data_IF_438262258666
#
_entry.id   IF_438262258666
#
_cell.length_a   1.000
_cell.length_b   1.000
_cell.length_c   1.000
_cell.angle_alpha   90.00
_cell.angle_beta   90.00
_cell.angle_gamma   90.00
#
_symmetry.space_group_name_H-M   'P 1'
#
loop_
_entity.id
_entity.type
_entity.pdbx_description
1 polymer ?
#
# COMPACT_ATOMS: atom_id res chain seq x y z
N UNK A 1 0.77 -47.34 -66.15
CA UNK A 1 -0.31 -48.36 -65.65
C UNK A 1 -0.36 -48.46 -64.17
N UNK A 2 -1.37 -48.34 -63.78
CA UNK A 2 -1.64 -48.11 -62.47
C UNK A 2 -0.93 -47.14 -61.31
N UNK A 3 -1.87 -47.18 -60.44
CA UNK A 3 -3.01 -46.30 -60.06
C UNK A 3 -2.92 -46.23 -58.42
N UNK A 4 -3.48 -44.41 -58.75
CA UNK A 4 -3.29 -43.59 -57.71
C UNK A 4 -4.63 -43.85 -56.60
N UNK A 5 -4.61 -44.59 -55.29
CA UNK A 5 -5.91 -44.75 -54.37
C UNK A 5 -5.53 -43.68 -53.39
N UNK A 6 -7.08 -42.92 -53.50
CA UNK A 6 -7.09 -41.51 -52.45
C UNK A 6 -8.02 -42.79 -51.60
N UNK A 7 -7.52 -42.29 -50.07
CA UNK A 7 -8.03 -42.65 -48.64
C UNK A 7 -8.67 -41.17 -48.20
N UNK A 8 -10.02 -41.32 -48.78
CA UNK A 8 -11.02 -39.96 -47.83
C UNK A 8 -11.34 -40.77 -46.33
N UNK A 9 -11.00 -39.75 -45.56
CA UNK A 9 -11.22 -40.14 -44.01
C UNK A 9 -12.54 -38.72 -43.78
N UNK A 10 -13.56 -40.05 -44.10
CA UNK A 10 -14.83 -38.96 -43.30
C UNK A 10 -14.92 -38.91 -41.82
N UNK A 11 -14.65 -37.98 -41.40
CA UNK A 11 -14.76 -37.62 -40.04
C UNK A 11 -16.33 -36.68 -39.65
N UNK A 12 -17.52 -37.86 -39.34
CA UNK A 12 -18.64 -37.09 -38.86
C UNK A 12 -18.48 -36.42 -37.11
N UNK A 13 -18.87 -34.88 -37.49
CA UNK A 13 -18.66 -34.35 -36.16
C UNK A 13 -20.51 -33.94 -35.64
N UNK A 14 -20.93 -35.01 -34.94
CA UNK A 14 -22.35 -34.92 -34.21
C UNK A 14 -22.18 -33.20 -33.52
N UNK A 15 -22.76 -32.47 -34.05
CA UNK A 15 -23.38 -31.59 -33.38
C UNK A 15 -24.08 -31.64 -31.97
N UNK A 16 -24.33 -31.91 -31.07
CA UNK A 16 -25.15 -31.52 -30.04
C UNK A 16 -25.46 -30.22 -29.39
N UNK A 17 -26.54 -29.44 -30.14
CA UNK A 17 -27.15 -28.33 -29.75
C UNK A 17 -27.73 -28.86 -28.76
N UNK A 18 -27.04 -28.02 -27.59
CA UNK A 18 -27.48 -27.77 -25.97
C UNK A 18 -28.82 -26.61 -26.39
N UNK A 19 -29.78 -26.49 -26.58
CA UNK A 19 -30.50 -25.57 -26.41
C UNK A 19 -31.35 -25.17 -24.52
N UNK A 20 -30.54 -24.35 -23.99
CA UNK A 20 -30.52 -23.93 -22.66
C UNK A 20 -31.47 -23.09 -22.70
N UNK A 21 -32.94 -22.98 -22.75
CA UNK A 21 -33.89 -21.87 -22.87
C UNK A 21 -34.08 -21.00 -21.25
N UNK A 22 -33.28 -19.83 -21.28
CA UNK A 22 -32.72 -18.61 -20.45
C UNK A 22 -34.43 -18.37 -19.73
N UNK A 23 -34.74 -18.82 -18.55
CA UNK A 23 -36.20 -18.43 -17.45
C UNK A 23 -35.60 -16.62 -17.51
N UNK A 24 -36.90 -15.76 -17.78
CA UNK A 24 -36.87 -14.17 -17.58
C UNK A 24 -36.48 -14.64 -15.90
N UNK A 25 -35.19 -14.12 -15.40
CA UNK A 25 -35.18 -13.62 -13.85
C UNK A 25 -35.93 -12.23 -13.58
N UNK A 26 -36.54 -12.49 -12.89
CA UNK A 26 -37.14 -11.13 -12.10
C UNK A 26 -36.14 -9.99 -11.68
N UNK A 27 -36.29 -8.78 -11.93
CA UNK A 27 -35.55 -7.58 -11.83
C UNK A 27 -35.95 -7.54 -9.84
N UNK A 28 -34.83 -7.57 -9.37
CA UNK A 28 -35.05 -7.14 -7.74
C UNK A 28 -34.28 -5.72 -7.84
N UNK A 29 -35.31 -4.92 -7.90
CA UNK A 29 -35.00 -3.51 -7.41
C UNK A 29 -34.06 -3.11 -6.63
N UNK A 30 -32.83 -2.98 -6.26
CA UNK A 30 -31.69 -2.77 -5.61
C UNK A 30 -31.89 -1.33 -5.41
N UNK A 31 -32.62 -1.03 -4.15
CA UNK A 31 -32.77 0.31 -4.10
C UNK A 31 -31.62 0.89 -2.98
N UNK A 32 -30.58 1.39 -3.04
CA UNK A 32 -29.66 1.79 -2.25
C UNK A 32 -29.78 2.48 -0.55
N UNK A 33 -29.30 1.23 0.18
CA UNK A 33 -29.90 1.28 1.77
C UNK A 33 -28.71 2.21 1.95
N UNK A 34 -29.47 3.70 2.42
CA UNK A 34 -28.02 4.43 2.80
C UNK A 34 -27.36 3.86 4.05
N UNK A 35 -25.91 4.39 4.69
CA UNK A 35 -25.35 4.42 5.59
C UNK A 35 -26.07 4.24 6.96
N UNK A 36 -26.04 2.92 8.35
CA UNK A 36 -26.40 3.06 9.19
C UNK A 36 -26.20 3.85 10.12
N UNK A 37 -26.39 4.92 10.82
CA UNK A 37 -25.72 5.60 11.74
C UNK A 37 -25.53 4.63 13.11
N UNK A 38 -25.14 4.01 13.53
CA UNK A 38 -25.11 3.02 14.80
C UNK A 38 -25.39 3.96 15.96
N UNK A 39 -27.02 3.51 16.19
CA UNK A 39 -27.38 3.83 17.38
C UNK A 39 -28.03 3.18 18.81
N UNK A 40 -27.22 2.78 19.32
CA UNK A 40 -27.50 1.71 20.73
C UNK A 40 -27.80 0.50 21.01
N UNK A 41 -26.58 0.00 21.34
CA UNK A 41 -26.97 -1.36 21.94
C UNK A 41 -27.94 -1.55 23.63
N UNK A 42 -28.97 -2.35 23.09
CA UNK A 42 -29.52 -3.25 24.87
C UNK A 42 -28.98 -4.57 24.37
N UNK A 43 -28.15 -4.90 25.53
CA UNK A 43 -29.21 -6.07 26.92
C UNK A 43 -27.31 -6.20 27.63
N UNK A 44 -27.29 -6.39 28.40
CA UNK A 44 -26.16 -6.38 29.71
C UNK A 44 -25.55 -8.29 29.39
N UNK A 45 -24.42 -8.43 28.08
CA UNK A 45 -23.55 -9.58 28.65
C UNK A 45 -22.51 -8.94 29.64
N UNK A 46 -22.88 -10.31 30.46
CA UNK A 46 -21.64 -10.07 31.53
C UNK A 46 -20.30 -9.05 31.40
N UNK A 47 -20.53 -8.19 32.47
CA UNK A 47 -19.07 -7.10 32.13
C UNK A 47 -17.95 -8.18 31.91
N UNK A 48 -17.55 -9.32 32.42
CA UNK A 48 -15.88 -9.61 32.57
C UNK A 48 -15.48 -10.50 31.40
N UNK A 49 -16.49 -11.08 30.50
CA UNK A 49 -15.81 -11.34 29.58
C UNK A 49 -15.21 -10.47 28.01
N UNK A 50 -13.71 -10.76 28.13
CA UNK A 50 -12.98 -10.20 27.22
C UNK A 50 -13.75 -10.42 25.53
N UNK A 51 -14.14 -9.79 25.15
CA UNK A 51 -15.05 -10.16 23.70
C UNK A 51 -14.88 -9.12 23.01
N UNK A 52 -13.47 -8.60 22.40
CA UNK A 52 -13.79 -7.44 21.45
C UNK A 52 -14.34 -7.58 19.67
N UNK A 53 -14.76 -6.55 19.36
CA UNK A 53 -16.18 -6.45 18.26
C UNK A 53 -14.97 -6.78 16.94
N UNK A 54 -15.70 -7.79 15.77
CA UNK A 54 -14.79 -7.96 15.20
C UNK A 54 -14.73 -7.11 14.03
N UNK A 55 -14.00 -6.67 13.45
CA UNK A 55 -13.94 -5.54 12.52
C UNK A 55 -13.96 -6.19 11.35
N UNK A 56 -14.70 -5.33 10.42
CA UNK A 56 -14.86 -5.78 9.28
C UNK A 56 -13.89 -4.69 7.85
N UNK A 57 -13.00 -5.47 7.87
CA UNK A 57 -12.51 -4.26 6.13
C UNK A 57 -13.03 -4.01 4.99
N UNK A 58 -13.47 -2.80 4.89
CA UNK A 58 -13.98 -2.15 3.61
C UNK A 58 -13.27 -2.87 2.48
N UNK A 59 -13.32 -3.82 1.83
CA UNK A 59 -12.59 -4.14 0.64
C UNK A 59 -13.73 -4.31 -0.48
N UNK A 60 -12.65 -3.06 -1.23
CA UNK A 60 -12.79 -2.45 -2.55
C UNK A 60 -13.35 -3.36 -3.55
N UNK A 61 -14.40 -3.38 -4.55
CA UNK A 61 -15.07 -4.21 -5.24
C UNK A 61 -13.32 -4.79 -6.40
N UNK A 62 -12.90 -3.91 -6.46
CA UNK A 62 -11.47 -4.08 -7.94
C UNK A 62 -10.72 -5.57 -6.84
N UNK A 63 -10.50 -4.93 -5.54
CA UNK A 63 -9.86 -5.71 -4.68
C UNK A 63 -10.36 -6.93 -4.35
N UNK A 64 -11.29 -7.01 -3.83
CA UNK A 64 -12.10 -8.65 -3.91
C UNK A 64 -12.51 -9.19 -5.47
N UNK A 65 -12.27 -8.76 -6.45
CA UNK A 65 -12.51 -9.25 -7.90
C UNK A 65 -11.24 -9.91 -7.79
N UNK A 66 -9.86 -9.32 -8.20
CA UNK A 66 -8.74 -9.62 -8.41
C UNK A 66 -7.86 -10.04 -7.58
N UNK A 67 -7.65 -9.82 -6.49
CA UNK A 67 -6.57 -10.38 -5.13
C UNK A 67 -7.28 -11.00 -4.10
N UNK A 68 -6.55 -11.87 -3.59
CA UNK A 68 -6.92 -12.09 -2.19
C UNK A 68 -7.12 -11.53 -1.28
N UNK A 69 -8.30 -11.92 0.06
CA UNK A 69 -8.33 -10.90 1.01
C UNK A 69 -7.04 -10.87 2.23
N UNK A 70 -6.56 -10.18 2.33
CA UNK A 70 -5.11 -9.78 3.27
C UNK A 70 -4.87 -10.56 3.83
N UNK A 71 -3.99 -11.11 4.22
CA UNK A 71 -3.83 -12.27 5.77
C UNK A 71 -3.73 -11.40 7.03
N UNK A 72 -4.56 -11.80 7.76
CA UNK A 72 -4.67 -10.99 9.13
C UNK A 72 -4.06 -12.04 9.95
N UNK A 73 -3.11 -11.26 11.23
CA UNK A 73 -2.91 -12.48 11.88
C UNK A 73 -3.23 -13.09 12.94
N UNK A 74 -3.12 -14.28 13.64
CA UNK A 74 -4.00 -15.05 14.57
C UNK A 74 -3.81 -14.59 15.67
N UNK A 75 -2.74 -13.84 15.96
CA UNK A 75 -2.31 -13.58 17.28
C UNK A 75 -2.60 -12.15 17.45
N UNK A 76 -3.39 -11.38 16.24
CA UNK A 76 -3.14 -9.67 16.35
C UNK A 76 -4.87 -9.50 15.36
N UNK A 77 -6.01 -10.28 15.60
CA UNK A 77 -7.28 -9.96 14.92
C UNK A 77 -7.71 -8.56 15.28
N UNK A 78 -7.94 -8.07 13.78
CA UNK A 78 -8.36 -7.01 13.63
C UNK A 78 -10.05 -6.57 14.15
N UNK A 79 -9.77 -5.30 15.46
CA UNK A 79 -11.00 -5.40 16.53
C UNK A 79 -11.64 -4.08 16.22
N UNK A 80 -12.63 -4.04 16.45
CA UNK A 80 -13.20 -2.16 16.38
C UNK A 80 -12.94 -1.31 17.98
N UNK A 81 -12.35 -1.51 18.86
CA UNK A 81 -11.59 -1.43 19.79
C UNK A 81 -9.92 -1.14 19.77
N UNK A 82 -10.05 -2.47 18.64
CA UNK A 82 -8.13 -2.47 18.59
C UNK A 82 -8.13 -1.22 17.25
N UNK A 83 -8.59 -1.27 16.29
CA UNK A 83 -8.65 -0.25 15.75
C UNK A 83 -8.67 1.46 16.44
N UNK A 84 -9.69 1.58 17.01
CA UNK A 84 -10.27 2.71 17.77
C UNK A 84 -8.66 3.02 18.62
N UNK A 85 -8.24 2.81 19.36
CA UNK A 85 -6.96 2.25 20.13
C UNK A 85 -6.28 2.42 19.45
N UNK A 86 -5.55 2.14 18.12
CA UNK A 86 -4.22 1.77 17.31
C UNK A 86 -4.45 3.24 16.59
N UNK A 87 -5.50 3.81 16.31
CA UNK A 87 -5.81 5.26 15.59
C UNK A 87 -5.65 6.02 16.64
N UNK A 88 -6.02 6.15 17.72
CA UNK A 88 -5.99 6.94 18.79
C UNK A 88 -3.91 7.05 18.92
N UNK A 89 -3.05 6.19 19.20
CA UNK A 89 -2.52 6.19 19.61
C UNK A 89 -1.33 6.01 18.57
N UNK A 90 -2.18 6.31 16.86
CA UNK A 90 -0.90 6.87 16.08
C UNK A 90 -1.46 8.33 15.91
N UNK A 91 -1.86 9.12 16.05
CA UNK A 91 -1.75 10.34 16.90
C UNK A 91 -1.32 10.81 17.59
N UNK A 92 -1.17 10.29 18.44
CA UNK A 92 -0.86 11.11 20.03
C UNK A 92 0.46 10.77 20.01
N UNK A 93 0.69 12.09 20.46
CA UNK A 93 2.74 12.22 20.87
C UNK A 93 2.94 11.55 22.32
N UNK A 94 2.18 10.64 23.23
CA UNK A 94 2.81 9.94 24.53
C UNK A 94 4.01 9.13 24.04
N UNK A 95 3.75 8.79 22.88
CA UNK A 95 4.83 7.51 22.89
C UNK A 95 6.55 8.26 22.11
N UNK A 96 6.48 9.64 21.89
CA UNK A 96 7.65 10.67 21.97
C UNK A 96 8.50 10.67 23.30
N UNK A 97 10.12 10.98 23.31
CA UNK A 97 10.38 10.94 24.60
C UNK A 97 10.55 12.08 25.23
N UNK A 98 10.02 12.93 24.09
CA UNK A 98 9.91 14.60 24.69
C UNK A 98 7.76 15.07 24.75
N UNK A 99 7.40 13.76 24.25
CA UNK A 99 5.96 14.23 23.82
C UNK A 99 5.16 15.56 23.09
N UNK A 100 6.48 15.53 21.98
CA UNK A 100 5.84 16.41 21.06
C UNK A 100 5.46 16.06 19.61
N UNK A 101 6.05 14.30 18.90
CA UNK A 101 5.84 13.59 18.07
C UNK A 101 4.71 12.20 18.09
N UNK A 102 4.19 12.43 16.81
CA UNK A 102 3.47 10.76 16.99
C UNK A 102 3.66 10.48 15.49
N UNK A 103 2.97 9.21 15.06
CA UNK A 103 3.12 8.61 13.78
C UNK A 103 2.82 9.32 12.37
N UNK A 104 1.31 10.03 13.03
CA UNK A 104 1.20 11.15 12.16
C UNK A 104 2.03 12.76 11.60
N UNK A 105 2.83 12.70 12.38
CA UNK A 105 3.15 13.88 12.85
C UNK A 105 4.66 13.71 11.40
N UNK A 106 4.63 12.80 10.55
CA UNK A 106 5.81 11.99 9.85
C UNK A 106 4.51 11.22 8.80
N UNK A 107 3.81 10.69 9.31
CA UNK A 107 2.96 10.03 8.41
C UNK A 107 1.17 10.54 7.88
N UNK A 108 1.51 11.75 7.68
CA UNK A 108 0.29 12.73 7.56
C UNK A 108 -0.72 12.75 6.69
N UNK A 109 -2.44 12.21 7.43
CA UNK A 109 -3.23 11.58 6.28
C UNK A 109 -3.37 12.36 5.17
N UNK A 110 -3.05 14.29 4.68
CA UNK A 110 -2.99 14.25 3.38
C UNK A 110 -2.44 14.41 2.75
N UNK A 111 -1.00 13.43 3.09
CA UNK A 111 -0.03 12.81 2.36
C UNK A 111 -0.04 11.95 1.96
N UNK A 112 -1.34 11.02 1.72
CA UNK A 112 -1.59 9.96 1.89
C UNK A 112 -0.35 8.77 2.89
N UNK A 113 -0.70 9.67 4.09
CA UNK A 113 0.22 9.23 5.64
C UNK A 113 1.85 9.30 5.07
N UNK A 114 2.39 10.13 3.98
CA UNK A 114 3.84 10.41 3.99
C UNK A 114 3.97 11.72 4.39
N UNK A 115 5.01 11.86 3.79
CA UNK A 115 5.21 13.27 4.33
C UNK A 115 5.92 14.19 2.84
N UNK A 116 5.63 15.81 3.44
CA UNK A 116 5.84 16.63 1.96
C UNK A 116 7.70 16.94 1.79
N UNK A 117 8.23 16.65 3.09
CA UNK A 117 9.27 16.19 3.03
C UNK A 117 10.51 15.40 2.61
N UNK A 118 11.81 15.91 2.11
CA UNK A 118 12.64 14.82 1.58
C UNK A 118 12.83 13.71 3.05
N UNK A 119 13.39 14.13 3.80
CA UNK A 119 13.50 13.62 4.97
C UNK A 119 12.76 14.00 6.21
N UNK A 120 12.32 12.69 7.00
CA UNK A 120 11.45 13.23 8.42
C UNK A 120 12.40 13.68 9.22
N UNK A 121 11.92 14.51 10.38
CA UNK A 121 12.84 15.12 11.24
C UNK A 121 12.38 14.25 12.39
N UNK A 122 13.39 14.11 13.42
CA UNK A 122 13.26 13.36 14.93
C UNK A 122 12.49 14.67 15.55
N UNK A 123 12.47 13.80 16.95
CA UNK A 123 12.43 15.21 18.02
C UNK A 123 13.37 16.38 18.63
N UNK A 124 15.10 15.50 18.06
CA UNK A 124 15.66 16.31 18.50
C UNK A 124 16.61 17.37 17.09
N UNK A 125 15.24 17.32 16.13
CA UNK A 125 15.65 18.08 15.17
C UNK A 125 16.90 17.53 13.62
N UNK A 126 16.93 16.15 14.26
CA UNK A 126 17.69 15.36 13.28
C UNK A 126 17.31 14.72 12.33
N UNK A 127 17.96 14.93 11.23
CA UNK A 127 17.14 14.12 10.06
C UNK A 127 17.33 12.83 9.18
N UNK A 128 16.47 11.94 9.15
CA UNK A 128 16.56 10.49 8.18
C UNK A 128 17.37 10.80 7.23
N UNK A 129 17.62 9.62 6.77
CA UNK A 129 18.39 9.50 5.11
C UNK A 129 17.25 8.44 4.62
N UNK A 130 16.08 8.51 4.66
CA UNK A 130 14.72 8.03 4.09
C UNK A 130 13.72 8.81 3.50
N UNK A 131 13.32 8.81 2.94
CA UNK A 131 11.64 9.19 2.35
C UNK A 131 10.76 8.41 3.22
N UNK A 132 9.98 9.21 3.79
CA UNK A 132 8.65 8.44 5.10
C UNK A 132 7.69 7.74 3.43
N UNK A 133 7.91 6.74 3.77
CA UNK A 133 7.03 5.81 2.62
C UNK A 133 5.18 6.31 3.24
N UNK A 134 4.18 6.32 2.57
CA UNK A 134 3.10 6.64 2.19
C UNK A 134 2.41 5.19 2.75
N UNK A 135 1.58 5.87 3.64
CA UNK A 135 0.93 4.53 4.62
C UNK A 135 -0.47 3.95 4.00
N UNK A 136 -0.71 2.99 2.78
CA UNK A 136 -1.68 3.05 2.47
C UNK A 136 -1.78 1.23 1.93
N UNK A 137 -3.02 0.69 1.41
CA UNK A 137 -3.44 -1.12 1.43
C UNK A 137 -1.86 -2.15 2.02
N UNK A 138 -1.88 -1.72 3.32
CA UNK A 138 -0.62 -2.09 3.42
C UNK A 138 -0.67 -4.06 3.89
N UNK A 139 -2.50 -4.06 4.23
CA UNK A 139 -2.79 -5.28 4.89
C UNK A 139 -2.26 -6.23 3.53
N UNK A 140 -2.40 -5.95 1.98
CA UNK A 140 -1.69 -6.42 0.91
C UNK A 140 0.02 -6.66 0.83
N UNK A 141 0.91 -7.42 1.71
CA UNK A 141 1.90 -7.32 1.20
C UNK A 141 2.42 -8.90 1.75
N UNK A 142 1.89 -9.93 0.91
CA UNK A 142 2.58 -11.32 1.12
C UNK A 142 3.49 -11.44 2.01
N UNK A 143 4.64 -11.16 1.42
CA UNK A 143 5.96 -11.66 1.87
C UNK A 143 6.07 -10.94 2.95
N UNK A 144 5.36 -10.10 3.72
CA UNK A 144 5.61 -9.50 5.10
C UNK A 144 6.75 -8.59 5.39
N UNK A 145 6.84 -8.23 4.36
CA UNK A 145 8.40 -7.52 4.46
C UNK A 145 8.25 -5.95 4.54
N UNK A 146 8.21 -5.22 4.91
CA UNK A 146 8.34 -3.99 5.65
C UNK A 146 9.34 -2.72 5.52
N UNK A 147 9.11 -1.66 5.40
CA UNK A 147 9.97 -0.36 4.77
C UNK A 147 10.46 -0.37 3.38
N UNK A 148 11.77 0.60 3.32
CA UNK A 148 12.33 0.41 1.78
C UNK A 148 12.98 -1.11 1.75
N UNK A 149 13.61 -0.97 2.63
CA UNK A 149 14.97 -2.29 2.38
C UNK A 149 14.25 -3.54 3.00
N UNK A 150 12.86 -3.66 3.37
CA UNK A 150 12.09 -4.86 4.05
C UNK A 150 12.47 -5.65 5.21
N UNK A 151 13.29 -4.78 6.05
CA UNK A 151 13.89 -4.61 7.52
C UNK A 151 13.08 -5.77 8.79
N UNK A 152 11.68 -5.04 8.50
CA UNK A 152 10.55 -5.55 9.74
C UNK A 152 9.53 -6.67 8.89
N UNK A 153 9.28 -7.45 9.27
CA UNK A 153 8.64 -8.79 9.26
C UNK A 153 7.25 -8.67 9.90
N UNK A 154 6.50 -7.61 9.15
CA UNK A 154 4.93 -7.41 9.38
C UNK A 154 4.82 -6.26 10.04
N UNK A 155 3.36 -6.00 10.03
CA UNK A 155 3.36 -4.12 10.51
C UNK A 155 3.14 -3.93 11.93
N UNK A 156 3.08 -4.94 12.85
CA UNK A 156 3.72 -4.59 13.90
C UNK A 156 5.15 -4.65 14.55
N UNK A 157 5.76 -5.57 13.85
CA UNK A 157 7.03 -4.96 13.45
C UNK A 157 7.77 -3.95 13.32
N UNK A 158 7.15 -3.07 11.97
CA UNK A 158 7.19 -2.03 11.86
C UNK A 158 7.34 -0.77 13.05
N UNK A 159 5.70 -0.56 13.34
CA UNK A 159 5.55 -0.08 14.42
C UNK A 159 6.82 -0.03 15.84
N UNK A 160 7.83 -1.38 15.96
CA UNK A 160 7.99 -1.09 17.33
C UNK A 160 9.73 -0.41 16.88
N UNK A 161 9.66 -0.04 15.56
CA UNK A 161 10.76 1.09 15.40
C UNK A 161 11.08 2.07 15.83
N UNK A 162 10.72 3.09 15.54
CA UNK A 162 10.22 4.28 15.26
C UNK A 162 10.79 4.67 16.83
N UNK A 163 9.34 4.35 18.19
CA UNK A 163 9.70 4.78 19.00
C UNK A 163 11.24 4.67 19.60
N UNK A 164 11.90 3.87 19.61
CA UNK A 164 12.94 3.56 20.09
C UNK A 164 14.18 4.32 19.15
N UNK A 165 14.04 4.72 17.86
CA UNK A 165 14.84 5.36 17.31
C UNK A 165 15.39 6.48 17.48
N UNK A 166 16.61 6.76 17.93
CA UNK A 166 17.10 8.13 18.35
C UNK A 166 17.13 9.31 17.51
N UNK A 167 17.28 8.61 16.31
CA UNK A 167 16.45 10.32 15.43
C UNK A 167 15.17 10.05 14.61
N UNK A 168 14.27 9.66 15.02
CA UNK A 168 13.03 9.84 15.50
C UNK A 168 12.10 10.02 16.44
N UNK A 169 11.82 9.20 17.14
CA UNK A 169 11.06 9.52 18.31
C UNK A 169 11.33 9.24 19.64
N UNK A 170 13.25 8.81 19.83
CA UNK A 170 14.02 8.80 20.46
C UNK A 170 13.29 8.59 22.02
N UNK A 171 12.84 7.71 22.41
CA UNK A 171 11.98 7.20 23.43
C UNK A 171 12.46 5.67 23.65
N UNK A 172 12.15 5.15 25.04
CA UNK A 172 12.42 3.82 25.36
C UNK A 172 11.23 2.98 26.01
N UNK A 173 10.40 1.99 24.89
CA UNK A 173 9.75 1.35 25.25
C UNK A 173 9.21 1.11 26.78
N UNK A 174 9.91 0.70 27.95
CA UNK A 174 9.67 1.26 29.08
C UNK A 174 9.35 2.31 29.44
N UNK A 175 9.53 3.59 29.38
CA UNK A 175 9.25 4.80 29.47
C UNK A 175 8.10 5.48 28.30
N UNK A 176 7.92 4.94 27.66
CA UNK A 176 6.89 5.09 26.71
C UNK A 176 5.50 4.28 27.38
N UNK A 177 5.43 2.83 28.26
CA UNK A 177 4.37 2.04 28.90
C UNK A 177 4.28 2.25 29.88
N UNK A 178 5.41 3.04 30.63
CA UNK A 178 5.13 3.63 31.70
C UNK A 178 3.52 5.10 32.18
N UNK A 179 4.72 5.97 30.64
CA UNK A 179 3.48 6.71 29.81
C UNK A 179 1.95 6.97 30.29
N UNK A 180 1.98 5.72 29.19
CA UNK A 180 0.72 5.32 28.94
C UNK A 180 -0.03 4.41 29.88
N UNK A 181 0.54 3.81 30.50
CA UNK A 181 -0.19 3.69 32.09
C UNK A 181 -0.54 4.26 33.00
N UNK A 182 0.19 5.63 33.17
CA UNK A 182 0.09 6.26 33.81
C UNK A 182 -1.13 7.32 33.70
N UNK A 183 -1.23 7.40 32.55
CA UNK A 183 -2.54 8.42 31.68
C UNK A 183 -4.21 7.66 32.41
N UNK A 184 -4.93 8.18 32.38
CA UNK A 184 -6.25 8.05 32.96
C UNK A 184 -7.44 7.22 32.12
N UNK A 185 -7.01 7.26 30.47
CA UNK A 185 -7.47 6.76 29.58
C UNK A 185 -7.25 5.10 29.21
N UNK A 186 -6.06 5.64 29.00
CA UNK A 186 -5.46 4.08 28.04
C UNK A 186 -5.83 3.04 28.67
N UNK A 187 -5.07 2.28 30.03
CA UNK A 187 -5.99 1.32 30.87
C UNK A 187 -7.07 0.58 30.74
N UNK A 188 -7.85 1.75 30.03
CA UNK A 188 -9.38 0.96 30.04
C UNK A 188 -9.75 0.70 28.52
N UNK A 189 -8.89 1.51 27.56
CA UNK A 189 -8.86 1.43 26.10
C UNK A 189 -8.24 -0.29 25.84
N UNK A 190 -7.30 -0.37 26.70
CA UNK A 190 -5.91 -2.06 26.75
C UNK A 190 -7.03 -2.51 27.00
N UNK A 191 -7.92 -2.76 28.05
CA UNK A 191 -9.08 -3.35 28.68
C UNK A 191 -9.89 -3.95 27.77
N UNK A 192 -10.54 -2.67 26.86
CA UNK A 192 -11.26 -2.97 25.87
C UNK A 192 -10.87 -4.02 24.76
N UNK A 193 -9.38 -3.55 24.06
CA UNK A 193 -8.84 -3.90 23.06
C UNK A 193 -8.45 -5.49 23.14
N UNK A 194 -7.80 -5.63 24.53
CA UNK A 194 -6.81 -7.09 24.71
C UNK A 194 -7.45 -7.49 25.85
N UNK A 195 -8.26 -6.83 26.44
CA UNK A 195 -9.02 -7.69 27.83
C UNK A 195 -7.84 -7.63 29.11
N UNK A 196 -7.10 -6.62 28.94
CA UNK A 196 -5.51 -6.48 30.08
C UNK A 196 -6.00 -4.72 30.58
N UNK A 197 -5.84 -4.12 31.67
CA UNK A 197 -5.41 -2.63 31.94
C UNK A 197 -3.62 -2.58 32.38
N UNK A 198 -3.09 -3.77 31.88
CA UNK A 198 -1.95 -3.75 31.59
C UNK A 198 -1.02 -3.36 30.57
N UNK A 199 -0.31 -2.48 30.28
CA UNK A 199 -0.18 -2.53 28.76
C UNK A 199 1.84 -2.62 29.09
N UNK A 200 2.13 -3.11 27.40
CA UNK A 200 2.98 -3.56 27.14
C UNK A 200 3.35 -3.19 25.86
N UNK A 201 4.39 -2.90 25.18
CA UNK A 201 4.76 -2.62 23.83
C UNK A 201 4.43 -3.26 22.76
N UNK A 202 4.02 -4.31 23.00
CA UNK A 202 3.33 -5.25 21.99
C UNK A 202 2.01 -5.10 21.59
N UNK A 203 1.30 -5.28 22.49
CA UNK A 203 -0.31 -4.38 22.72
C UNK A 203 0.00 -3.46 21.88
N UNK A 204 0.81 -2.15 22.17
CA UNK A 204 0.85 -0.84 21.80
C UNK A 204 1.01 -1.50 20.10
N UNK A 205 1.85 -1.88 19.57
CA UNK A 205 2.88 -2.13 18.50
C UNK A 205 1.10 -2.90 17.48
N UNK A 206 0.54 -3.88 18.29
CA UNK A 206 -0.88 -4.44 17.96
C UNK A 206 -1.61 -3.49 17.28
N UNK A 207 -2.25 -2.95 18.29
CA UNK A 207 -3.29 -1.80 18.41
C UNK A 207 -2.85 -0.84 17.26
N UNK A 208 -1.91 -0.30 16.94
CA UNK A 208 -1.40 0.52 15.72
C UNK A 208 -1.58 -0.33 14.05
N UNK A 209 -0.93 -1.53 14.47
CA UNK A 209 -1.03 -2.30 13.00
C UNK A 209 -2.30 -2.60 12.64
N UNK A 210 -3.40 -3.09 14.09
CA UNK A 210 -4.71 -2.69 13.49
C UNK A 210 -5.29 -1.63 13.36
N UNK A 211 -5.21 -0.35 13.39
CA UNK A 211 -5.60 0.90 12.47
C UNK A 211 -4.61 1.18 11.70
N UNK A 212 -3.60 0.49 10.86
CA UNK A 212 -2.85 0.60 9.53
C UNK A 212 -3.44 -0.37 8.41
N UNK A 213 -4.10 -1.24 8.92
CA UNK A 213 -4.52 -2.64 7.85
C UNK A 213 -5.86 -2.09 7.44
N UNK A 214 -6.30 -0.83 8.33
CA UNK A 214 -7.94 0.07 8.08
C UNK A 214 -7.20 0.74 6.59
N UNK A 215 -5.93 1.36 6.76
CA UNK A 215 -5.76 2.82 5.94
C UNK A 215 -6.29 1.91 4.08
N UNK A 216 -6.91 1.74 3.80
CA UNK A 216 -7.02 1.58 2.06
C UNK A 216 -7.33 1.96 1.21
N UNK A 217 -6.98 2.79 0.33
CA UNK A 217 -6.73 3.43 -1.32
C UNK A 217 -7.94 2.91 -1.94
N UNK A 218 -8.99 2.67 -2.81
CA UNK A 218 -8.79 1.82 -3.60
C UNK A 218 -10.48 2.70 -4.39
N UNK A 219 -10.41 3.45 -4.13
CA UNK A 219 -11.85 4.47 -5.18
C UNK A 219 -11.27 5.68 -6.13
N UNK A 220 -9.76 5.23 -6.23
CA UNK A 220 -9.12 6.60 -7.70
C UNK A 220 -9.73 6.63 -8.51
N UNK A 221 -9.47 7.47 -9.81
CA UNK A 221 -10.57 8.08 -10.58
C UNK A 221 -10.46 6.91 -11.49
N UNK A 222 -9.17 5.60 -11.34
CA UNK A 222 -8.85 4.56 -12.49
C UNK A 222 -9.84 3.34 -12.08
N UNK A 223 -9.99 3.14 -10.24
CA UNK A 223 -10.73 2.65 -10.17
C UNK A 223 -12.39 2.93 -10.36
N UNK A 224 -12.48 3.59 -10.78
CA UNK A 224 -13.51 4.12 -10.68
C UNK A 224 -14.17 3.83 -12.23
N UNK A 225 -12.49 3.87 -13.37
CA UNK A 225 -13.22 3.91 -14.53
C UNK A 225 -13.22 2.22 -14.51
N UNK A 226 -12.45 1.25 -14.37
CA UNK A 226 -12.61 -0.14 -14.10
C UNK A 226 -13.65 -1.02 -13.71
N UNK A 227 -14.42 0.04 -12.65
CA UNK A 227 -15.88 -0.25 -12.06
C UNK A 227 -16.71 0.28 -13.35
N UNK A 228 -16.57 0.87 -14.32
CA UNK A 228 -17.71 1.08 -15.30
C UNK A 228 -18.23 2.39 -15.09
N UNK A 229 -18.10 3.09 -14.10
CA UNK A 229 -18.37 4.30 -13.23
C UNK A 229 -18.35 5.61 -14.10
N UNK A 230 -17.22 5.80 -15.00
CA UNK A 230 -16.96 6.85 -15.33
C UNK A 230 -16.37 6.52 -16.75
N UNK A 231 -15.63 7.33 -17.52
CA UNK A 231 -14.85 7.57 -18.17
C UNK A 231 -13.53 8.19 -18.08
N UNK A 232 -12.22 7.66 -18.93
CA UNK A 232 -10.96 8.41 -18.77
C UNK A 232 -11.14 9.49 -20.01
N UNK A 233 -10.03 10.39 -19.73
CA UNK A 233 -9.46 11.05 -20.79
C UNK A 233 -8.84 10.23 -22.20
N UNK A 234 -9.00 10.95 -23.28
CA UNK A 234 -7.88 10.04 -24.10
C UNK A 234 -6.28 10.10 -23.70
N UNK A 235 -5.96 10.82 -22.60
CA UNK A 235 -4.75 11.27 -22.60
C UNK A 235 -4.14 10.08 -21.86
N UNK A 236 -5.32 10.17 -20.37
CA UNK A 236 -5.24 9.01 -19.44
C UNK A 236 -5.21 7.24 -19.77
N UNK A 237 -5.86 7.18 -21.23
CA UNK A 237 -6.43 5.91 -21.90
C UNK A 237 -5.02 6.07 -22.28
N UNK A 238 -4.08 6.73 -23.21
CA UNK A 238 -2.88 6.67 -23.54
C UNK A 238 -1.58 6.37 -22.37
N UNK A 239 -1.63 7.40 -21.68
CA UNK A 239 -1.05 7.06 -20.33
C UNK A 239 -0.48 5.67 -19.94
N UNK A 240 -2.12 5.00 -19.85
CA UNK A 240 -2.01 3.48 -19.56
C UNK A 240 -1.54 2.70 -20.65
N UNK A 241 -1.30 2.92 -22.14
CA UNK A 241 -0.87 2.49 -23.17
C UNK A 241 0.55 2.11 -23.12
N UNK A 242 0.66 3.93 -22.57
CA UNK A 242 2.59 3.67 -22.61
C UNK A 242 2.62 2.73 -21.36
N UNK A 243 2.19 2.62 -20.68
CA UNK A 243 2.73 1.97 -19.43
C UNK A 243 2.72 0.30 -19.55
N UNK A 244 1.80 0.54 -20.07
CA UNK A 244 1.70 -1.33 -20.54
C UNK A 244 2.57 -1.49 -21.91
N UNK A 245 3.02 -0.90 -22.49
CA UNK A 245 3.86 -0.77 -23.48
C UNK A 245 5.27 -1.05 -23.32
N UNK A 246 5.74 -2.98 -23.81
CA UNK A 246 7.25 -3.05 -23.69
C UNK A 246 8.20 -2.21 -24.14
N UNK A 247 7.99 -1.46 -25.68
CA UNK A 247 8.76 -0.66 -26.38
C UNK A 247 8.47 1.16 -26.15
N UNK A 248 7.69 1.48 -24.92
CA UNK A 248 7.55 2.40 -24.85
C UNK A 248 7.72 2.84 -22.70
N UNK A 249 7.03 2.90 -22.35
CA UNK A 249 7.06 2.88 -20.36
C UNK A 249 7.36 1.91 -19.99
N UNK A 250 7.16 0.26 -20.44
CA UNK A 250 7.43 -0.84 -20.08
C UNK A 250 7.56 -0.99 -18.20
N UNK A 251 6.27 -0.05 -17.67
CA UNK A 251 6.15 -0.30 -16.18
C UNK A 251 5.85 -1.70 -15.24
N UNK A 252 5.10 -1.63 -16.01
CA UNK A 252 4.03 -2.71 -15.32
C UNK A 252 4.46 -4.32 -15.22
N UNK A 253 6.29 -4.06 -15.49
CA UNK A 253 6.92 -5.95 -14.73
C UNK A 253 6.93 -5.33 -14.00
N UNK A 254 7.21 -4.05 -12.92
CA UNK A 254 7.08 -4.22 -11.32
C UNK A 254 6.19 -3.73 -10.73
N UNK A 255 5.01 -2.75 -11.12
CA UNK A 255 4.14 -1.93 -11.22
C UNK A 255 2.42 -3.02 -11.05
N UNK A 256 2.79 -3.94 -11.93
CA UNK A 256 1.80 -4.86 -11.90
C UNK A 256 0.52 -4.26 -13.70
N UNK A 257 -0.34 -4.53 -13.70
CA UNK A 257 -1.81 -3.88 -14.42
C UNK A 257 -3.10 -3.92 -13.72
N UNK A 258 -3.67 -3.88 -14.14
CA UNK A 258 -5.05 -3.38 -13.96
C UNK A 258 -5.99 -4.48 -13.10
N UNK A 259 -5.46 -5.84 -13.54
CA UNK A 259 -5.95 -7.23 -12.38
C UNK A 259 -4.73 -7.23 -11.64
N UNK A 260 -3.98 -6.24 -11.30
CA UNK A 260 -3.28 -5.74 -9.57
C UNK A 260 -3.49 -4.64 -9.11
N UNK A 261 -5.02 -4.45 -8.62
CA UNK A 261 -5.27 -2.72 -8.25
C UNK A 261 -4.51 -2.25 -7.30
N UNK A 262 -3.50 -2.91 -6.92
CA UNK A 262 -2.52 -2.74 -5.65
C UNK A 262 -1.26 -1.68 -6.16
N UNK A 263 -1.01 -2.05 -7.57
CA UNK A 263 -0.01 -1.31 -8.63
C UNK A 263 1.62 -1.48 -7.77
N UNK A 264 1.77 -2.12 -7.47
CA UNK A 264 3.32 -2.50 -7.06
C UNK A 264 3.06 -4.17 -6.70
N UNK A 265 4.20 -5.01 -7.27
CA UNK A 265 4.90 -6.35 -6.89
C UNK A 265 4.99 -6.44 -5.41
N UNK A 266 5.17 -5.72 -4.79
CA UNK A 266 5.75 -6.02 -3.28
C UNK A 266 7.30 -6.52 -3.09
N UNK A 267 7.86 -7.08 -4.18
CA UNK A 267 9.20 -6.86 -4.52
C UNK A 267 10.02 -6.02 -4.30
N UNK A 268 11.87 -6.20 -4.17
CA UNK A 268 12.65 -5.63 -4.19
C UNK A 268 13.59 -5.18 -5.51
N UNK A 269 13.47 -4.43 -6.16
CA UNK A 269 14.27 -4.54 -7.10
C UNK A 269 15.68 -2.96 -7.28
N UNK A 270 16.76 -2.87 -7.86
CA UNK A 270 17.47 -1.71 -8.08
C UNK A 270 16.99 -0.81 -9.23
N UNK A 271 16.12 0.17 -9.41
CA UNK A 271 15.93 0.90 -10.80
C UNK A 271 16.72 1.81 -11.10
N UNK A 272 18.00 1.30 -10.55
CA UNK A 272 18.88 2.29 -11.66
C UNK A 272 19.29 3.70 -11.50
N UNK A 273 18.56 3.69 -9.92
CA UNK A 273 18.98 5.20 -9.35
C UNK A 273 20.29 6.18 -8.97
N UNK A 274 21.49 4.82 -9.03
CA UNK A 274 22.56 5.35 -8.96
C UNK A 274 23.46 4.14 -9.39
N UNK A 275 24.79 4.17 -9.70
CA UNK A 275 26.11 3.50 -10.47
C UNK A 275 26.58 2.88 -8.85
N UNK A 276 26.46 3.61 -8.26
CA UNK A 276 27.23 3.42 -6.46
C UNK A 276 26.05 3.44 -5.75
N UNK A 277 26.44 2.47 -4.46
CA UNK A 277 25.63 2.99 -3.34
C UNK A 277 26.26 3.43 -2.26
N UNK A 278 25.32 4.12 -1.71
CA UNK A 278 25.85 4.75 -0.37
C UNK A 278 24.90 4.20 1.02
N UNK A 279 23.71 3.95 0.48
CA UNK A 279 23.12 3.49 0.86
C UNK A 279 22.59 1.70 -0.06
N UNK A 280 23.13 0.60 0.75
CA UNK A 280 22.84 -0.67 0.68
C UNK A 280 21.68 -1.38 0.05
N UNK A 281 20.14 -0.64 0.57
CA UNK A 281 18.79 -1.01 0.40
C UNK A 281 18.41 -2.03 1.47
N UNK A 282 17.86 -3.10 0.77
CA UNK A 282 17.79 -4.79 0.74
C UNK A 282 19.32 -5.69 1.42
N UNK A 283 20.54 -5.13 0.30
CA UNK A 283 21.50 -5.79 0.91
C UNK A 283 22.03 -5.33 2.01
N UNK A 284 22.02 -4.38 2.84
CA UNK A 284 22.18 -3.98 4.31
C UNK A 284 21.12 -5.16 5.40
N UNK A 285 20.06 -5.34 4.97
CA UNK A 285 19.41 -6.90 5.61
C UNK A 285 19.96 -8.21 4.92
N UNK A 286 19.81 -8.52 4.20
CA UNK A 286 20.32 -9.34 4.00
C UNK A 286 22.12 -9.88 3.93
N UNK A 287 22.96 -9.26 4.11
CA UNK A 287 24.62 -9.08 3.64
C UNK A 287 24.31 -9.59 2.41
N UNK A 288 23.68 -10.09 1.47
CA UNK A 288 23.76 -10.56 0.18
C UNK A 288 24.26 -9.83 -0.75
N UNK A 289 25.99 -9.77 -1.28
CA UNK A 289 25.94 -7.98 -2.19
C UNK A 289 25.09 -8.07 -3.46
N UNK A 290 24.70 -9.27 -4.02
CA UNK A 290 23.60 -9.43 -5.01
C UNK A 290 22.19 -8.56 -4.87
N UNK A 291 21.70 -7.96 -3.58
CA UNK A 291 20.74 -7.40 -2.89
C UNK A 291 21.44 -5.96 -2.47
N UNK A 292 22.35 -5.17 -3.12
CA UNK A 292 22.73 -4.13 -2.81
C UNK A 292 21.77 -3.42 -4.22
N UNK A 293 21.68 -2.13 -3.25
CA UNK A 293 20.73 -0.88 -4.16
C UNK A 293 19.10 -1.23 -4.40
N UNK A 294 19.07 -2.55 -3.73
CA UNK A 294 17.88 -2.55 -4.16
C UNK A 294 16.44 -2.57 -3.42
N UNK A 295 15.67 -1.65 -3.07
CA UNK A 295 14.20 -1.65 -2.62
C UNK A 295 12.92 -1.57 -2.97
N UNK A 296 12.07 -2.01 -1.73
CA UNK A 296 11.16 -2.02 -2.03
C UNK A 296 10.15 -1.79 -3.36
N UNK A 297 9.54 -2.25 -4.08
CA UNK A 297 8.31 -1.27 -5.09
C UNK A 297 7.46 -0.49 -4.25
N UNK A 298 7.94 0.29 -4.83
CA UNK A 298 5.85 1.02 -3.89
C UNK A 298 5.02 1.28 -4.92
N UNK A 299 3.97 1.18 -4.56
CA UNK A 299 2.41 1.08 -4.82
C UNK A 299 2.40 2.45 -5.79
N UNK A 300 1.89 2.68 -6.93
CA UNK A 300 1.60 4.04 -7.71
C UNK A 300 0.39 4.69 -7.31
N UNK A 301 -0.30 4.03 -6.57
CA UNK A 301 -1.42 5.08 -5.62
C UNK A 301 -1.34 6.01 -5.41
N UNK A 302 -2.16 7.16 -5.18
CA UNK A 302 -1.58 7.96 -4.49
C UNK A 302 -0.42 8.87 -4.76
N UNK A 303 -0.16 8.50 -5.75
CA UNK A 303 1.27 9.70 -6.30
C UNK A 303 1.15 11.52 -6.36
N UNK A 304 -0.22 11.95 -6.78
CA UNK A 304 -0.57 13.17 -6.28
C UNK A 304 -0.40 13.59 -5.17
N UNK A 305 -0.08 13.07 -4.08
CA UNK A 305 0.12 13.40 -2.66
C UNK A 305 1.16 13.15 -1.49
N UNK A 306 2.26 12.30 -2.34
CA UNK A 306 3.49 11.83 -1.55
C UNK A 306 4.31 11.74 -2.59
N UNK A 307 4.15 13.01 -2.83
CA UNK A 307 6.17 13.87 -3.12
C UNK A 307 6.85 14.26 -1.81
N UNK A 308 8.26 14.23 -1.83
CA UNK A 308 8.79 14.04 -2.90
C UNK A 308 9.00 12.24 -2.91
N UNK A 309 9.43 12.16 -4.28
CA UNK A 309 9.50 10.48 -4.85
C UNK A 309 10.89 9.65 -4.46
N UNK A 310 10.82 8.44 -4.82
CA UNK A 310 12.28 7.84 -3.94
C UNK A 310 12.10 7.50 -2.73
N UNK A 311 13.30 6.27 -2.72
CA UNK A 311 14.01 6.12 -1.31
C UNK A 311 14.04 7.19 -0.36
N UNK A 312 15.20 7.89 -1.19
CA UNK A 312 15.94 8.86 -0.70
C UNK A 312 15.29 10.47 -1.15
N UNK A 313 13.77 10.40 -1.79
CA UNK A 313 13.16 11.35 -2.12
C UNK A 313 13.78 12.78 -2.28
N UNK A 314 14.71 12.41 -3.31
CA UNK A 314 15.53 13.30 -4.50
C UNK A 314 14.64 13.75 -5.62
N UNK A 315 13.56 13.21 -6.00
CA UNK A 315 12.99 14.42 -6.86
C UNK A 315 11.62 14.77 -6.44
N UNK A 316 10.93 15.84 -6.57
CA UNK A 316 10.10 16.77 -6.07
C UNK A 316 8.91 16.48 -6.78
N UNK A 317 8.68 15.94 -8.21
CA UNK A 317 8.34 15.91 -9.22
C UNK A 317 7.88 14.62 -9.88
N UNK A 318 6.65 14.81 -10.12
CA UNK A 318 6.36 13.12 -11.15
C UNK A 318 7.27 13.40 -12.82
N UNK A 319 7.81 14.36 -13.31
CA UNK A 319 8.21 14.61 -14.35
C UNK A 319 9.87 14.27 -14.46
N UNK A 320 10.43 14.62 -13.31
CA UNK A 320 11.45 13.98 -12.64
C UNK A 320 11.58 12.43 -12.62
N UNK A 321 10.59 12.10 -12.02
CA UNK A 321 10.60 10.53 -11.97
C UNK A 321 10.54 9.75 -13.15
N UNK A 322 9.52 10.41 -14.18
CA UNK A 322 9.26 9.94 -15.54
C UNK A 322 10.60 10.25 -16.26
N UNK A 323 11.73 11.35 -15.83
CA UNK A 323 12.66 11.51 -17.08
C UNK A 323 14.06 10.73 -17.05
N UNK A 324 14.05 10.01 -14.85
CA UNK A 324 15.16 8.65 -14.57
C UNK A 324 14.49 7.81 -15.41
N UNK A 325 13.56 7.38 -15.89
CA UNK A 325 13.29 5.59 -16.26
C UNK A 325 13.16 6.02 -17.96
N UNK A 326 12.97 7.58 -18.23
CA UNK A 326 13.31 7.99 -19.70
C UNK A 326 14.60 7.90 -20.41
N UNK A 327 15.56 8.39 -19.23
CA UNK A 327 16.96 9.07 -19.84
C UNK A 327 18.24 9.05 -18.64
N UNK A 328 17.31 9.27 -17.35
CA UNK A 328 18.42 9.10 -16.36
C UNK A 328 18.84 7.88 -15.73
N UNK A 329 18.50 6.35 -16.16
CA UNK A 329 18.99 5.30 -15.42
C UNK A 329 20.62 5.06 -15.76
N UNK A 330 21.00 4.71 -14.38
CA UNK A 330 22.63 4.29 -14.28
C UNK A 330 22.96 2.69 -14.19
N UNK A 331 23.74 2.23 -14.80
CA UNK A 331 24.16 0.88 -14.83
C UNK A 331 24.68 0.67 -13.25
N UNK A 332 24.48 -0.43 -12.97
CA UNK A 332 25.28 -0.82 -11.62
C UNK A 332 24.93 -2.29 -11.75
N UNK A 333 25.70 -3.08 -10.84
CA UNK A 333 26.16 -4.44 -10.75
C UNK A 333 24.86 -5.15 -10.66
N UNK A 334 24.05 -4.78 -9.27
CA UNK A 334 22.62 -5.00 -9.09
C UNK A 334 21.16 -4.59 -10.06
N UNK A 335 21.95 -3.89 -11.37
CA UNK A 335 20.37 -3.13 -11.61
C UNK A 335 19.57 -4.13 -12.64
N UNK A 336 17.89 -4.13 -12.04
CA UNK A 336 17.09 -4.88 -12.20
C UNK A 336 17.04 -4.89 -13.64
N UNK A 337 17.28 -6.63 -13.95
CA UNK A 337 17.01 -7.06 -15.27
C UNK A 337 15.96 -6.73 -16.43
N UNK A 338 14.74 -6.17 -16.02
CA UNK A 338 13.66 -5.89 -16.29
C UNK A 338 14.05 -4.11 -16.58
N UNK A 339 14.73 -3.91 -16.76
CA UNK A 339 15.18 -2.15 -17.46
C UNK A 339 16.02 -2.41 -18.97
N UNK A 340 15.27 -2.80 -19.43
CA UNK A 340 15.74 -3.62 -20.84
C UNK A 340 16.20 -2.60 -21.67
N UNK A 341 16.11 -1.41 -21.31
CA UNK A 341 16.68 -0.10 -22.00
C UNK A 341 17.79 0.59 -21.32
N UNK A 342 18.34 -0.08 -20.42
CA UNK A 342 19.35 0.68 -19.61
C UNK A 342 20.57 0.79 -20.15
N UNK A 343 21.31 0.39 -21.55
CA UNK A 343 22.00 0.61 -22.44
C UNK A 343 21.77 2.31 -23.01
N UNK A 344 20.77 2.53 -23.11
CA UNK A 344 20.14 3.88 -24.11
C UNK A 344 20.02 4.81 -22.85
N UNK A 345 20.46 4.43 -21.31
CA UNK A 345 19.86 5.42 -20.23
C UNK A 345 18.51 5.05 -19.73
N UNK A 346 17.41 4.72 -20.78
CA UNK A 346 16.17 4.84 -20.08
C UNK A 346 15.47 3.93 -21.62
N UNK A 347 14.26 4.22 -21.41
CA UNK A 347 13.09 3.82 -23.13
C UNK A 347 12.82 5.42 -24.09
N UNK A 348 13.34 6.21 -23.55
CA UNK A 348 13.18 7.33 -24.66
C UNK A 348 12.13 8.25 -25.18
N UNK A 349 11.14 8.54 -23.97
CA UNK A 349 9.66 8.44 -24.37
C UNK A 349 9.48 10.19 -24.77
N UNK A 350 8.86 9.99 -25.98
CA UNK A 350 8.52 11.45 -26.70
C UNK A 350 7.40 12.43 -25.47
N UNK A 351 7.58 13.84 -25.67
CA UNK A 351 6.69 14.62 -24.86
C UNK A 351 5.56 14.15 -24.44
N UNK A 352 4.73 13.99 -25.30
CA UNK A 352 3.48 13.67 -25.69
C UNK A 352 3.27 11.85 -24.64
N UNK A 353 4.12 11.10 -24.67
CA UNK A 353 3.87 9.84 -24.28
C UNK A 353 4.26 10.08 -22.29
N UNK A 354 5.37 11.03 -22.20
CA UNK A 354 5.50 11.74 -20.63
C UNK A 354 4.15 12.08 -19.76
N UNK A 355 3.61 12.87 -20.69
CA UNK A 355 2.87 13.91 -20.68
C UNK A 355 1.02 13.16 -20.18
N UNK A 356 1.30 12.08 -21.45
CA UNK A 356 0.31 10.90 -21.16
C UNK A 356 0.55 9.81 -20.15
N UNK A 357 1.57 9.14 -19.86
CA UNK A 357 1.82 8.32 -18.80
C UNK A 357 1.54 9.75 -17.30
N UNK A 358 1.87 10.80 -17.14
CA UNK A 358 2.00 11.41 -16.12
C UNK A 358 0.12 11.40 -15.73
N UNK A 359 -0.68 11.67 -16.54
CA UNK A 359 -1.98 11.45 -16.47
C UNK A 359 -2.69 10.12 -16.05
N UNK A 360 -2.03 9.34 -16.62
CA UNK A 360 -2.27 7.81 -16.06
C UNK A 360 -2.24 7.44 -14.54
N UNK A 361 -0.89 8.13 -14.40
CA UNK A 361 -0.06 7.70 -12.76
C UNK A 361 -1.09 9.11 -12.32
N UNK A 362 -1.17 10.09 -12.02
CA UNK A 362 -2.27 10.69 -11.15
C UNK A 362 -3.64 10.20 -11.13
N UNK A 363 -3.90 9.61 -12.19
CA UNK A 363 -5.66 9.15 -12.39
C UNK A 363 -5.17 7.93 -10.98
N UNK A 364 -4.41 7.07 -10.46
CA UNK A 364 -4.32 6.41 -9.80
C UNK A 364 -4.62 6.98 -8.21
N UNK A 365 -4.57 8.33 -8.15
CA UNK A 365 -4.94 8.78 -6.48
C UNK A 365 -6.26 8.69 -6.19
N UNK A 366 -6.31 8.83 -4.78
CA UNK A 366 -7.54 8.50 -4.11
C UNK A 366 -8.06 9.60 -3.42
N UNK A 367 -8.90 10.67 -3.70
CA UNK A 367 -9.10 11.89 -2.77
C UNK A 367 -9.93 11.65 -1.74
N UNK A 368 -10.84 10.52 -1.79
CA UNK A 368 -12.05 10.11 -1.24
C UNK A 368 -10.95 9.55 0.22
N UNK A 369 -9.42 8.80 -0.17
CA UNK A 369 -8.71 8.03 1.25
C UNK A 369 -8.22 9.12 1.90
N UNK A 370 -7.87 10.33 1.20
CA UNK A 370 -7.22 11.73 1.84
C UNK A 370 -7.92 12.00 3.08
N UNK A 371 -9.71 12.56 2.40
CA UNK A 371 -10.11 13.13 3.11
C UNK A 371 -10.76 11.92 3.97
N UNK A 372 -10.92 11.22 4.08
CA UNK A 372 -11.85 10.01 4.90
C UNK A 372 -11.34 10.48 6.63
N UNK A 373 -12.73 10.95 7.15
CA UNK A 373 -12.70 11.04 8.61
C UNK A 373 -12.29 10.17 9.39
N UNK A 374 -12.35 8.92 9.08
CA UNK A 374 -11.64 7.73 9.93
C UNK A 374 -10.10 7.67 10.04
N UNK A 375 -9.75 8.56 9.18
CA UNK A 375 -7.96 8.30 8.65
C UNK A 375 -7.60 9.67 9.21
N UNK A 376 -8.40 10.26 10.22
CA UNK A 376 -8.01 11.32 10.73
C UNK A 376 -7.39 11.46 11.81
N UNK A 377 -7.50 12.38 12.70
CA UNK A 377 -6.99 12.58 14.32
C UNK A 377 -8.67 12.14 14.96
N UNK A 378 -8.60 11.26 15.54
CA UNK A 378 -9.98 11.50 16.60
C UNK A 378 -10.72 12.04 17.68
#
# INVERSE_FOLDING_TARGET
>A
MNTLKKYIFLFLSFLIVFSCVKEPQKEVETTPVPPTNPTNPTNPTNPDTFNPTPYQLAIPTLFAQYILPPVIPSNNPTTVEGVALGRKLFFDPILSGNGTQSCASCHAPQFAFGESTRFSTGIDGIQGNRNAMPLFNMAWNWDNRFFWDGRANGIEAQAFGPVVNPIEMHNTWPTAVASLQANAEYPNLFKAAFGTTNIDSVLVAKAIAQFERTLISGNSRFDQYLNGQISLTAQEIEGFNVFMAENRGDCFHCHGNAANPLWTDNLFHNNGLDATFSDLGLGAVTGNPADNGKFKTPSLRNLAYSAPYMHDGRFATLDEVINHYSEGLQNSPTVDPLLKYLNQGGVQLSVADKAALKAFLLSLSDDSFINNTNFQAP
#
